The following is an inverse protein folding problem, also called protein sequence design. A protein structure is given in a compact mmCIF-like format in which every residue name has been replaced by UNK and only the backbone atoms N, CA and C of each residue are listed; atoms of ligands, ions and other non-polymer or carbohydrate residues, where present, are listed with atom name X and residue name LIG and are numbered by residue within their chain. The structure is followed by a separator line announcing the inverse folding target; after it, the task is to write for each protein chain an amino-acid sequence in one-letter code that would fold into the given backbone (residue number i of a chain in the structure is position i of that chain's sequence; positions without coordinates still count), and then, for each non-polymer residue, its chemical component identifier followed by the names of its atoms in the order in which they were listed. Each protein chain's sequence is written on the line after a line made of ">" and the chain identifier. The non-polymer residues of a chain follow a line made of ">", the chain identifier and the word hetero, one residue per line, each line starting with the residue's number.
data_IF_837849322173
#
_entry.id   IF_837849322173
#
_cell.length_a   1.000
_cell.length_b   1.000
_cell.length_c   1.000
_cell.angle_alpha   90.00
_cell.angle_beta   90.00
_cell.angle_gamma   90.00
#
_symmetry.space_group_name_H-M   'P 1'
#
loop_
_entity.id
_entity.type
_entity.pdbx_description
1 polymer ?
#
# COMPACT_ATOMS: atom_id res chain seq x y z
N UNK A 1 -24.19 13.56 -9.12
CA UNK A 1 -25.01 12.93 -8.15
C UNK A 1 -26.36 13.48 -8.00
N UNK A 2 -27.65 12.52 -7.97
CA UNK A 2 -28.78 13.40 -7.81
C UNK A 2 -28.87 14.37 -6.98
N UNK A 3 -29.93 15.11 -6.71
CA UNK A 3 -30.44 16.19 -5.68
C UNK A 3 -30.92 15.44 -4.57
N UNK A 4 -31.83 14.19 -4.74
CA UNK A 4 -32.33 13.19 -3.64
C UNK A 4 -31.28 12.44 -3.03
N UNK A 5 -29.54 12.44 -3.37
CA UNK A 5 -28.99 11.60 -2.81
C UNK A 5 -28.11 13.30 -1.56
N UNK A 6 -28.12 13.94 -1.94
CA UNK A 6 -27.57 14.95 -1.47
C UNK A 6 -28.58 15.19 -0.44
N UNK A 7 -30.00 15.12 -0.14
CA UNK A 7 -31.06 15.55 0.90
C UNK A 7 -31.06 14.35 2.01
N UNK A 8 -30.72 12.64 0.97
CA UNK A 8 -30.26 11.84 2.02
C UNK A 8 -29.27 11.80 2.95
N UNK A 9 -28.20 12.21 2.57
CA UNK A 9 -26.68 12.52 3.60
C UNK A 9 -26.95 13.70 4.24
N UNK A 10 -27.80 14.86 3.76
CA UNK A 10 -27.91 15.83 5.20
C UNK A 10 -28.69 15.01 6.01
N UNK A 11 -30.02 14.52 5.73
CA UNK A 11 -30.30 14.12 6.71
C UNK A 11 -29.58 13.26 7.76
N UNK A 12 -28.95 12.15 7.55
CA UNK A 12 -28.40 11.55 8.29
C UNK A 12 -27.21 12.24 8.99
N UNK A 13 -26.58 13.07 8.42
CA UNK A 13 -25.74 14.29 9.27
C UNK A 13 -25.99 14.75 10.36
N UNK A 14 -27.38 15.61 10.16
CA UNK A 14 -28.02 16.11 11.10
C UNK A 14 -28.62 14.99 12.69
N UNK A 15 -29.12 14.07 11.56
CA UNK A 15 -29.63 13.05 12.99
C UNK A 15 -28.26 12.57 13.62
N UNK A 16 -27.52 11.93 12.94
CA UNK A 16 -25.96 11.93 13.98
C UNK A 16 -25.38 13.29 14.92
N UNK A 17 -25.35 14.43 14.52
CA UNK A 17 -25.63 15.46 15.30
C UNK A 17 -26.25 15.92 16.25
N UNK A 18 -27.33 15.33 16.22
CA UNK A 18 -28.54 15.43 17.26
C UNK A 18 -28.31 14.60 18.37
N UNK A 19 -27.69 12.88 17.35
CA UNK A 19 -27.64 12.24 18.26
C UNK A 19 -26.35 12.39 19.35
N UNK A 20 -24.88 12.99 18.97
CA UNK A 20 -24.12 13.42 19.55
C UNK A 20 -24.42 14.37 20.49
N UNK A 21 -25.56 15.52 20.28
CA UNK A 21 -26.00 16.26 21.61
C UNK A 21 -26.54 15.99 22.27
N UNK A 22 -27.26 14.81 21.94
CA UNK A 22 -28.40 13.91 23.16
C UNK A 22 -27.19 13.05 24.02
N UNK A 23 -26.38 12.61 23.79
CA UNK A 23 -25.37 11.15 24.47
C UNK A 23 -23.86 12.00 23.99
N UNK A 24 -23.40 13.16 25.02
CA UNK A 24 -22.08 13.64 24.48
C UNK A 24 -21.18 12.93 25.37
N UNK A 25 -21.37 11.97 26.50
CA UNK A 25 -20.41 11.13 27.18
C UNK A 25 -20.28 9.84 26.36
N UNK A 26 -21.17 9.43 25.97
CA UNK A 26 -20.93 7.82 24.95
C UNK A 26 -20.29 8.65 23.71
N UNK A 27 -20.45 10.12 23.10
CA UNK A 27 -20.16 10.50 22.02
C UNK A 27 -18.20 10.84 22.45
N UNK A 28 -17.74 11.27 23.31
CA UNK A 28 -16.43 11.56 23.83
C UNK A 28 -16.12 10.01 24.18
N UNK A 29 -16.40 8.93 24.80
CA UNK A 29 -16.29 7.71 25.23
C UNK A 29 -15.97 7.48 24.08
N UNK A 30 -16.30 7.21 22.89
CA UNK A 30 -16.09 6.48 21.55
C UNK A 30 -15.12 7.31 21.30
N UNK A 31 -15.08 8.52 20.55
CA UNK A 31 -13.91 9.08 20.41
C UNK A 31 -12.23 9.03 20.93
N UNK A 32 -12.26 8.91 22.17
CA UNK A 32 -11.64 8.68 22.89
C UNK A 32 -11.09 7.43 23.10
N UNK A 33 -11.97 6.63 22.74
CA UNK A 33 -11.61 4.91 22.94
C UNK A 33 -10.64 4.64 21.46
N UNK A 34 -11.24 4.92 20.01
CA UNK A 34 -10.76 5.38 18.90
C UNK A 34 -9.79 5.52 18.80
N UNK A 35 -9.40 7.17 19.28
CA UNK A 35 -7.74 7.70 19.39
C UNK A 35 -7.02 6.64 20.25
N UNK A 36 -7.49 6.20 21.46
CA UNK A 36 -6.28 5.23 21.83
C UNK A 36 -5.97 4.25 21.58
N UNK A 37 -7.05 3.64 20.78
CA UNK A 37 -6.67 2.28 19.73
C UNK A 37 -5.50 2.60 18.52
N UNK A 38 -6.21 3.98 18.17
CA UNK A 38 -5.32 4.54 16.85
C UNK A 38 -3.56 4.84 17.38
N UNK A 39 -3.65 5.67 18.58
CA UNK A 39 -2.43 5.58 19.11
C UNK A 39 -1.50 4.70 19.39
N UNK A 40 -1.96 3.37 20.53
CA UNK A 40 -1.16 2.64 20.68
C UNK A 40 -1.36 1.60 20.04
N UNK A 41 -1.92 1.23 18.88
CA UNK A 41 -1.81 0.24 18.16
C UNK A 41 -1.54 0.74 16.36
N UNK A 42 -2.24 1.30 15.87
CA UNK A 42 -2.11 1.95 14.78
C UNK A 42 -0.57 2.73 14.32
N UNK A 43 -0.49 3.53 14.92
CA UNK A 43 0.97 4.32 14.76
C UNK A 43 2.39 3.74 15.12
N UNK A 44 2.69 2.43 16.35
CA UNK A 44 3.78 2.13 16.15
C UNK A 44 3.61 1.03 15.01
N UNK A 45 2.53 0.44 15.17
CA UNK A 45 2.28 -1.01 13.87
C UNK A 45 2.87 -0.31 12.37
N UNK A 46 2.12 0.82 12.35
CA UNK A 46 2.32 1.22 10.40
C UNK A 46 3.56 2.37 10.33
N UNK A 47 3.64 3.23 11.32
CA UNK A 47 4.41 4.30 10.74
C UNK A 47 5.94 4.06 10.61
N UNK A 48 6.62 2.69 11.50
CA UNK A 48 7.99 2.75 10.90
C UNK A 48 7.87 2.32 9.33
N UNK A 49 6.52 1.39 8.44
CA UNK A 49 6.55 1.09 7.65
C UNK A 49 5.99 1.99 6.39
N UNK A 50 5.45 3.02 6.68
CA UNK A 50 5.45 4.27 6.29
C UNK A 50 6.93 5.50 5.89
N UNK A 51 7.42 5.36 7.03
CA UNK A 51 8.82 6.07 7.04
C UNK A 51 9.97 4.92 5.93
N UNK A 52 9.75 3.49 6.23
CA UNK A 52 10.54 2.83 5.44
C UNK A 52 10.66 2.89 3.83
N UNK A 53 9.24 2.93 3.45
CA UNK A 53 9.05 3.05 1.96
C UNK A 53 8.96 4.60 1.27
N UNK A 54 8.65 5.31 2.46
CA UNK A 54 9.25 6.90 1.88
C UNK A 54 10.86 6.89 1.95
N UNK A 55 11.65 6.48 2.77
CA UNK A 55 12.88 5.98 2.08
C UNK A 55 14.00 5.36 1.32
N UNK A 56 12.92 4.16 1.09
CA UNK A 56 13.28 3.73 -0.24
C UNK A 56 12.62 4.49 -1.51
N UNK A 57 11.61 5.28 -1.83
CA UNK A 57 11.38 5.99 -2.83
C UNK A 57 12.37 6.89 -2.94
N UNK A 58 12.41 7.97 -1.74
CA UNK A 58 13.58 8.95 -1.61
C UNK A 58 15.01 8.53 -2.09
N UNK A 59 15.43 7.27 -1.61
CA UNK A 59 16.39 6.47 -2.46
C UNK A 59 16.83 6.19 -3.57
N UNK A 60 15.84 6.06 -4.32
CA UNK A 60 15.36 5.70 -6.20
C UNK A 60 15.12 4.21 -5.99
N UNK A 61 14.53 3.38 -4.55
CA UNK A 61 15.17 2.02 -4.73
C UNK A 61 14.19 1.16 -5.59
N UNK A 62 12.44 2.23 -5.94
CA UNK A 62 11.47 1.99 -6.76
C UNK A 62 11.74 1.11 -8.23
N UNK A 63 13.04 2.68 -8.61
CA UNK A 63 13.45 2.29 -9.97
C UNK A 63 14.32 1.09 -10.03
N UNK A 64 15.55 1.09 -8.94
CA UNK A 64 16.26 -0.38 -9.59
C UNK A 64 15.28 -1.61 -9.42
N UNK A 65 14.75 -1.95 -8.22
CA UNK A 65 13.96 -2.92 -8.27
C UNK A 65 13.01 -3.31 -9.40
N UNK A 66 12.28 -1.96 -9.85
CA UNK A 66 11.67 -1.88 -11.14
C UNK A 66 12.45 -2.41 -12.05
N UNK A 67 14.00 -1.89 -12.72
CA UNK A 67 14.64 -2.72 -13.76
C UNK A 67 14.74 -4.08 -12.98
N UNK A 68 15.06 -4.59 -11.92
CA UNK A 68 15.44 -6.12 -11.46
C UNK A 68 13.87 -7.11 -12.12
N UNK A 69 12.66 -6.69 -11.69
CA UNK A 69 11.93 -7.09 -11.39
C UNK A 69 10.81 -6.81 -12.48
N UNK A 70 11.25 -5.67 -13.43
CA UNK A 70 10.23 -6.07 -14.55
C UNK A 70 10.11 -7.54 -15.54
N UNK A 71 11.32 -8.07 -15.46
CA UNK A 71 11.28 -9.19 -16.49
C UNK A 71 9.89 -10.27 -15.80
N UNK A 72 9.43 -9.98 -14.60
CA UNK A 72 8.92 -10.73 -13.53
C UNK A 72 7.25 -10.18 -13.53
N UNK A 73 7.43 -8.84 -13.24
CA UNK A 73 6.25 -7.75 -12.92
C UNK A 73 5.38 -7.69 -14.48
N UNK A 74 6.40 -7.38 -15.49
CA UNK A 74 5.49 -6.99 -16.82
C UNK A 74 4.92 -7.82 -17.31
N UNK A 75 5.29 -9.33 -17.50
CA UNK A 75 4.12 -10.46 -18.11
C UNK A 75 3.15 -11.04 -17.10
N UNK A 76 3.54 -11.17 -16.03
CA UNK A 76 2.45 -11.70 -14.87
C UNK A 76 1.74 -10.71 -14.42
N UNK A 77 1.68 -9.86 -14.62
CA UNK A 77 0.59 -8.48 -14.16
C UNK A 77 0.69 -7.54 -14.76
N UNK A 78 1.24 -7.63 -15.77
CA UNK A 78 1.17 -5.93 -16.29
C UNK A 78 1.28 -4.96 -15.98
N UNK A 79 2.17 -4.68 -15.28
CA UNK A 79 2.75 -3.94 -14.38
C UNK A 79 4.03 -3.29 -14.64
N UNK A 80 4.62 -2.41 -14.22
CA UNK A 80 5.90 -1.96 -14.32
C UNK A 80 6.84 -1.82 -13.29
N UNK A 81 7.68 -1.96 -12.99
CA UNK A 81 8.41 -2.97 -12.72
C UNK A 81 8.45 -2.79 -10.76
N UNK A 82 8.59 -0.86 -10.90
CA UNK A 82 8.22 -0.26 -9.37
C UNK A 82 7.43 -0.36 -8.62
N UNK A 83 6.46 -1.27 -9.18
CA UNK A 83 4.92 -1.78 -8.71
C UNK A 83 5.47 -3.18 -7.59
N UNK A 84 6.72 -3.32 -8.01
CA UNK A 84 7.36 -4.90 -7.36
C UNK A 84 7.32 -4.12 -5.50
N UNK A 85 8.15 -2.80 -5.57
CA UNK A 85 8.09 -2.42 -3.95
C UNK A 85 6.91 -2.70 -3.15
N UNK A 86 5.53 -2.22 -3.93
CA UNK A 86 3.94 -2.08 -3.01
C UNK A 86 3.60 -3.63 -2.92
N UNK A 87 4.20 -4.43 -3.84
CA UNK A 87 4.22 -6.00 -3.91
C UNK A 87 4.35 -6.70 -2.80
N UNK A 88 5.86 -6.55 -2.28
CA UNK A 88 6.90 -6.79 -1.44
C UNK A 88 6.18 -6.01 -0.23
N UNK A 89 5.71 -4.76 -0.04
CA UNK A 89 5.62 -4.41 1.17
C UNK A 89 4.50 -4.44 1.59
N UNK A 90 3.24 -4.53 0.84
CA UNK A 90 1.64 -4.72 0.80
C UNK A 90 2.38 -6.09 1.35
N UNK A 91 2.16 -7.45 0.65
CA UNK A 91 1.97 -8.51 1.45
C UNK A 91 2.88 -8.52 2.53
N UNK A 92 4.09 -8.05 3.14
CA UNK A 92 4.59 -7.96 4.18
C UNK A 92 3.61 -7.03 5.78
N UNK A 93 3.06 -6.21 4.90
CA UNK A 93 2.81 -5.50 5.82
C UNK A 93 1.45 -5.49 6.22
N UNK A 94 0.87 -5.81 4.84
CA UNK A 94 -0.66 -5.83 5.10
C UNK A 94 -1.03 -4.58 4.65
N UNK A 95 -2.78 -4.50 4.85
CA UNK A 95 -3.69 -3.29 4.67
C UNK A 95 -3.09 -2.48 5.83
N UNK A 96 -3.41 -0.93 5.56
CA UNK A 96 -3.61 -0.69 4.40
C UNK A 96 -2.15 -0.02 3.65
N UNK A 97 -1.16 -0.29 3.74
CA UNK A 97 -0.03 0.21 3.60
C UNK A 97 0.22 -0.25 1.80
N UNK A 98 -0.12 -1.42 1.25
CA UNK A 98 -0.50 -1.25 -0.16
C UNK A 98 -0.74 -0.21 -0.56
N UNK A 99 -1.98 -0.01 -0.35
CA UNK A 99 -3.51 1.24 -0.82
C UNK A 99 -2.29 2.61 -1.14
N UNK A 100 -1.64 2.96 0.18
CA UNK A 100 -0.64 4.02 0.44
C UNK A 100 0.18 4.39 -0.40
N UNK A 101 0.97 3.19 -0.75
CA UNK A 101 1.83 3.19 -1.40
C UNK A 101 1.94 3.21 -2.65
N UNK A 102 0.72 2.44 -3.45
CA UNK A 102 0.18 2.38 -4.68
C UNK A 102 -0.18 3.91 -4.83
N UNK A 103 -1.00 4.59 -4.32
CA UNK A 103 -1.11 6.01 -4.26
C UNK A 103 -0.09 7.24 -4.32
N UNK A 104 1.40 6.33 -3.56
CA UNK A 104 2.56 7.13 -3.67
C UNK A 104 2.94 7.25 -5.15
N UNK A 105 3.02 6.10 -5.40
CA UNK A 105 3.63 5.35 -6.63
C UNK A 105 2.79 6.27 -7.81
N UNK A 106 1.78 7.09 -7.75
CA UNK A 106 0.64 7.15 -8.88
C UNK A 106 1.08 8.80 -8.45
N UNK A 107 0.79 9.33 -7.47
CA UNK A 107 1.13 10.73 -7.36
C UNK A 107 2.66 10.94 -8.16
N UNK A 108 3.54 10.11 -7.70
CA UNK A 108 4.85 10.58 -8.36
C UNK A 108 4.85 9.97 -9.56
N UNK A 109 3.54 9.93 -10.62
CA UNK A 109 3.56 9.52 -11.92
C UNK A 109 4.43 8.43 -12.53
N UNK A 110 4.70 7.48 -11.57
CA UNK A 110 5.73 6.26 -11.82
C UNK A 110 4.70 5.12 -12.53
N UNK A 111 3.42 5.35 -12.13
CA UNK A 111 1.95 4.67 -12.71
C UNK A 111 1.07 5.46 -12.99
N UNK A 112 0.24 4.30 -13.78
CA UNK A 112 -0.84 4.91 -14.21
C UNK A 112 -2.16 4.92 -13.29
N UNK A 113 -3.15 5.49 -13.28
CA UNK A 113 -4.32 5.23 -12.26
C UNK A 113 -5.00 3.97 -12.76
N UNK A 114 -5.47 3.30 -13.69
CA UNK A 114 -5.47 2.06 -14.26
C UNK A 114 -4.30 0.79 -13.64
N UNK A 115 -2.88 1.39 -13.67
CA UNK A 115 -2.49 0.11 -12.99
C UNK A 115 -1.91 0.50 -10.90
N UNK A 116 -2.58 1.98 -10.82
CA UNK A 116 -2.93 1.69 -9.24
C UNK A 116 -3.91 0.67 -9.05
N UNK A 117 -5.20 0.88 -9.91
CA UNK A 117 -6.13 0.30 -9.44
C UNK A 117 -6.13 -1.11 -9.57
N UNK A 118 -5.31 -2.10 -10.69
CA UNK A 118 -5.10 -3.14 -10.44
C UNK A 118 -4.00 -3.74 -9.48
N UNK A 119 -2.61 -2.68 -9.27
CA UNK A 119 -1.96 -2.54 -7.89
C UNK A 119 -2.47 -3.08 -6.62
N UNK A 120 -3.60 -2.09 -6.52
CA UNK A 120 -4.68 -2.00 -5.27
C UNK A 120 -5.55 -3.38 -4.76
N UNK A 121 -5.66 -3.64 -5.95
CA UNK A 121 -6.68 -5.24 -6.40
C UNK A 121 -6.35 -6.08 -5.27
N UNK A 122 -4.84 -6.28 -5.40
CA UNK A 122 -4.43 -7.48 -5.02
C UNK A 122 -3.34 -7.63 -3.87
N UNK A 123 -2.69 -6.21 -3.45
CA UNK A 123 -1.87 -5.53 -2.42
C UNK A 123 -2.40 -5.14 -1.68
N UNK A 124 -3.72 -4.87 -1.27
CA UNK A 124 -3.98 -4.54 -0.29
C UNK A 124 -4.88 -5.70 0.61
N UNK A 125 -4.10 -6.61 1.52
CA UNK A 125 -4.48 -7.74 1.71
C UNK A 125 -4.27 -7.67 3.34
N UNK A 126 -4.71 -9.02 4.14
CA UNK A 126 -4.09 -8.92 5.68
C UNK A 126 -2.76 -9.57 5.31
N UNK A 127 -2.22 -9.14 7.16
CA UNK A 127 -0.34 -9.51 7.10
C UNK A 127 -0.28 -10.59 7.11
N UNK A 128 1.26 -11.46 7.24
CA UNK A 128 0.83 -12.87 7.38
C UNK A 128 1.51 -13.03 8.76
N UNK A 129 1.69 -11.18 9.68
CA UNK A 129 1.89 -12.03 11.04
C UNK A 129 -0.08 -12.22 11.66
N UNK A 130 -0.61 -11.28 10.88
CA UNK A 130 -1.73 -11.20 11.31
C UNK A 130 -2.82 -12.49 11.16
N UNK A 131 -2.71 -13.29 9.85
CA UNK A 131 -3.31 -14.66 9.65
C UNK A 131 -2.57 -15.87 10.26
N UNK A 132 -1.58 -15.61 10.54
CA UNK A 132 -0.61 -16.39 11.35
C UNK A 132 -0.82 -16.39 12.62
N UNK A 133 -0.66 -15.07 13.07
CA UNK A 133 -0.25 -15.08 14.83
C UNK A 133 -1.74 -14.93 15.53
N UNK A 134 -2.37 -13.84 14.92
CA UNK A 134 -3.69 -13.78 15.16
C UNK A 134 -4.45 -14.73 15.10
N UNK A 135 -4.72 -15.04 13.93
CA UNK A 135 -5.96 -15.87 13.61
C UNK A 135 -5.25 -17.57 13.85
N UNK A 136 -4.48 -17.97 13.00
CA UNK A 136 -3.97 -19.66 13.41
C UNK A 136 -3.86 -19.61 14.85
N UNK A 137 -3.02 -19.06 15.55
CA UNK A 137 -2.64 -19.31 16.87
C UNK A 137 -3.72 -18.62 17.72
N UNK A 138 -4.23 -17.48 17.71
CA UNK A 138 -4.58 -16.70 18.81
C UNK A 138 -6.27 -17.47 18.89
N UNK A 139 -6.86 -17.41 17.65
CA UNK A 139 -8.17 -18.11 17.24
C UNK A 139 -8.50 -19.30 17.10
N UNK A 140 -7.36 -19.92 16.24
CA UNK A 140 -7.48 -21.28 16.16
C UNK A 140 -6.89 -22.19 16.98
N UNK A 141 -5.89 -21.78 18.19
CA UNK A 141 -5.02 -22.79 18.65
C UNK A 141 -4.07 -23.71 17.47
N UNK A 142 -3.90 -23.33 16.65
CA UNK A 142 -3.34 -23.89 15.11
C UNK A 142 -2.58 -23.07 14.53
N UNK A 143 -1.23 -23.32 14.63
CA UNK A 143 -0.35 -22.51 13.86
C UNK A 143 -0.03 -23.30 12.49
N UNK A 144 -0.58 -24.34 12.76
CA UNK A 144 -0.84 -25.41 10.85
C UNK A 144 -2.14 -24.40 10.08
N UNK A 145 -3.43 -24.37 10.77
CA UNK A 145 -4.52 -23.52 10.01
C UNK A 145 -3.84 -22.27 9.82
N UNK A 146 -3.52 -21.53 10.58
CA UNK A 146 -2.33 -20.25 10.01
C UNK A 146 -1.59 -20.46 8.74
N UNK A 147 -0.95 -21.17 8.49
CA UNK A 147 -0.59 -21.04 7.32
C UNK A 147 -1.20 -22.09 6.23
N UNK A 148 -2.34 -22.41 6.51
CA UNK A 148 -3.18 -22.82 5.55
C UNK A 148 -3.94 -21.78 4.93
N UNK A 149 -4.12 -21.04 5.77
CA UNK A 149 -4.98 -19.32 5.38
C UNK A 149 -3.95 -18.23 4.78
N UNK A 150 -2.83 -18.30 5.51
CA UNK A 150 -2.10 -17.39 4.53
C UNK A 150 -1.85 -17.90 3.38
N UNK A 151 -1.05 -19.37 2.78
CA UNK A 151 -1.21 -19.31 1.62
C UNK A 151 -2.22 -19.50 0.85
N UNK A 152 -3.47 -19.90 1.39
CA UNK A 152 -4.91 -19.64 0.29
C UNK A 152 -4.60 -18.10 0.11
N UNK A 153 -4.80 -17.03 0.97
CA UNK A 153 -5.22 -16.09 1.19
C UNK A 153 -3.98 -15.30 0.16
N UNK A 154 -2.84 -15.76 -0.05
CA UNK A 154 -1.58 -15.00 -0.62
C UNK A 154 -1.67 -15.46 -2.33
N UNK A 155 -1.94 -17.08 -2.14
CA UNK A 155 -2.32 -17.30 -3.66
C UNK A 155 -3.57 -16.41 -4.39
N UNK A 156 -4.55 -16.75 -3.59
CA UNK A 156 -5.93 -15.81 -4.19
C UNK A 156 -5.97 -14.62 -4.55
N UNK A 157 -4.93 -13.98 -4.27
CA UNK A 157 -4.43 -12.53 -4.33
C UNK A 157 -3.45 -12.25 -5.57
N UNK A 158 -2.81 -13.44 -5.31
CA UNK A 158 -1.89 -13.98 -6.60
C UNK A 158 -2.36 -13.58 -8.29
N UNK A 159 -3.35 -14.72 -7.87
CA UNK A 159 -4.01 -14.77 -8.76
C UNK A 159 -5.30 -13.71 -9.17
N UNK A 160 -5.69 -13.34 -8.64
CA UNK A 160 -6.34 -11.80 -8.85
C UNK A 160 -5.56 -10.88 -9.90
N UNK A 161 -4.30 -10.57 -9.31
CA UNK A 161 -3.74 -9.71 -9.66
C UNK A 161 -2.94 -10.49 -11.31
N UNK A 162 -2.56 -11.34 -11.42
CA UNK A 162 -2.22 -12.10 -12.43
C UNK A 162 -3.58 -12.02 -13.83
N UNK A 163 -4.99 -12.26 -13.37
CA UNK A 163 -5.98 -12.15 -13.76
C UNK A 163 -6.23 -11.09 -14.72
N UNK A 164 -5.86 -10.26 -13.73
CA UNK A 164 -6.41 -8.62 -14.17
C UNK A 164 -5.30 -8.73 -15.10
N UNK A 165 -3.59 -9.00 -14.88
CA UNK A 165 -2.67 -8.35 -15.97
C UNK A 165 -3.06 -8.86 -16.81
N UNK A 166 -3.21 -10.26 -17.34
CA UNK A 166 -3.93 -10.57 -18.69
C UNK A 166 -4.96 -10.17 -19.50
N UNK A 167 -5.56 -9.58 -18.80
CA UNK A 167 -7.19 -9.20 -19.31
C UNK A 167 -6.57 -7.75 -19.90
N UNK A 168 -5.55 -7.04 -19.33
CA UNK A 168 -5.29 -5.71 -19.77
C UNK A 168 -4.88 -5.60 -20.75
N UNK A 169 -4.92 -4.41 -22.03
CA UNK A 169 -4.03 -4.18 -22.92
C UNK A 169 -2.46 -3.81 -22.78
N UNK A 170 -2.11 -4.89 -23.18
CA UNK A 170 -0.55 -3.58 -22.73
C UNK A 170 0.17 -2.51 -22.64
N UNK A 171 0.46 -1.66 -22.64
CA UNK A 171 0.68 -0.21 -22.62
C UNK A 171 1.98 0.05 -23.40
N UNK A 172 1.44 0.97 -24.16
CA UNK A 172 2.87 0.99 -24.99
C UNK A 172 3.77 2.24 -24.40
N UNK A 173 4.27 1.32 -23.63
CA UNK A 173 5.81 1.83 -23.15
C UNK A 173 6.97 1.41 -23.72
N UNK A 174 7.40 2.25 -24.33
CA UNK A 174 8.74 2.15 -24.77
C UNK A 174 9.72 1.02 -23.52
N UNK A 175 9.90 -0.02 -23.72
CA UNK A 175 10.87 -0.75 -23.07
C UNK A 175 12.30 0.25 -23.75
N UNK A 176 12.69 0.72 -22.38
CA UNK A 176 13.70 0.86 -23.32
C UNK A 176 14.78 -0.07 -23.88
N UNK A 177 15.82 0.59 -24.50
CA UNK A 177 16.86 -0.50 -25.56
C UNK A 177 17.66 -0.53 -24.78
N UNK A 178 18.03 -0.12 -23.84
CA UNK A 178 19.62 0.24 -23.36
C UNK A 178 19.85 -1.58 -22.60
N UNK A 179 20.87 -2.04 -22.45
CA UNK A 179 21.42 -2.59 -22.15
C UNK A 179 21.37 -2.64 -20.32
N UNK A 180 20.85 -4.01 -19.59
CA UNK A 180 20.46 -3.94 -18.09
C UNK A 180 21.51 -3.07 -17.10
N UNK A 181 23.05 -2.86 -17.28
CA UNK A 181 24.29 -2.70 -16.90
C UNK A 181 23.90 -0.85 -16.72
N UNK A 182 23.59 -0.54 -18.20
CA UNK A 182 23.60 0.78 -18.39
C UNK A 182 22.12 1.58 -17.56
N UNK A 183 21.00 0.87 -17.86
CA UNK A 183 19.71 1.08 -16.98
C UNK A 183 20.08 1.01 -15.56
N UNK A 184 20.93 -0.05 -15.13
CA UNK A 184 21.08 0.26 -13.42
C UNK A 184 22.15 1.49 -13.10
N UNK A 185 22.89 1.72 -14.01
CA UNK A 185 23.91 2.71 -13.94
C UNK A 185 23.19 4.01 -13.54
N UNK A 186 22.30 4.03 -14.83
CA UNK A 186 21.55 5.69 -15.04
C UNK A 186 20.75 5.70 -13.64
N UNK A 187 19.99 4.64 -13.30
CA UNK A 187 19.49 4.70 -12.06
C UNK A 187 20.18 5.04 -10.86
N UNK A 188 21.04 4.51 -10.55
CA UNK A 188 21.86 4.90 -9.69
C UNK A 188 22.46 6.12 -9.76
N UNK A 189 23.01 6.74 -10.99
CA UNK A 189 23.78 7.88 -11.32
C UNK A 189 22.09 8.90 -10.43
N UNK A 190 21.16 8.63 -10.80
CA UNK A 190 20.18 9.40 -10.75
C UNK A 190 19.68 9.95 -9.25
N UNK A 191 20.02 8.52 -8.27
CA UNK A 191 19.41 8.32 -7.15
C UNK A 191 20.80 8.71 -6.07
N UNK A 192 21.92 8.75 -6.88
CA UNK A 192 23.11 9.70 -6.09
C UNK A 192 23.14 10.88 -6.54
N UNK A 193 22.43 11.89 -7.56
CA UNK A 193 22.25 13.41 -7.78
C UNK A 193 21.50 13.33 -6.82
N UNK A 194 20.27 13.44 -6.60
CA UNK A 194 18.73 13.40 -5.98
C UNK A 194 19.37 13.45 -4.85
N UNK A 195 20.51 12.56 -4.02
CA UNK A 195 21.08 12.35 -2.61
C UNK A 195 21.13 13.51 -1.55
N UNK A 196 20.14 13.97 -1.03
CA UNK A 196 20.12 15.01 -0.14
C UNK A 196 20.88 14.61 1.22
N UNK A 197 21.32 13.74 1.37
CA UNK A 197 22.12 13.23 2.94
C UNK A 197 20.82 12.77 4.04
N UNK A 198 21.69 11.64 4.96
CA UNK A 198 20.47 11.18 5.45
C UNK A 198 19.82 11.30 6.62
N UNK A 199 20.48 12.82 7.05
CA UNK A 199 19.34 13.77 7.76
C UNK A 199 18.19 14.75 7.37
N UNK A 200 18.06 15.50 6.23
CA UNK A 200 17.47 15.43 5.72
C UNK A 200 16.30 14.44 4.66
N UNK A 201 16.92 13.24 4.44
CA UNK A 201 16.34 12.30 3.81
C UNK A 201 15.63 11.78 5.18
N UNK A 202 15.65 11.64 6.20
CA UNK A 202 14.79 10.61 7.59
C UNK A 202 13.81 11.91 8.31
N UNK A 203 14.25 13.25 7.84
CA UNK A 203 13.74 14.77 8.16
C UNK A 203 12.38 14.53 6.98
N UNK A 204 12.36 14.23 5.39
CA UNK A 204 11.51 14.36 4.69
C UNK A 204 10.38 13.19 5.01
N UNK A 205 11.58 12.35 5.60
CA UNK A 205 10.72 10.70 5.44
C UNK A 205 9.54 10.65 6.78
N UNK A 206 9.92 11.10 7.95
CA UNK A 206 9.37 11.15 8.68
C UNK A 206 7.82 12.20 8.36
N UNK A 207 8.35 13.53 7.61
CA UNK A 207 7.34 15.11 7.40
C UNK A 207 6.27 14.05 6.79
N UNK A 208 6.72 13.52 5.48
CA UNK A 208 5.71 12.69 4.41
C UNK A 208 4.97 11.44 4.85
N UNK A 209 5.74 10.65 5.87
CA UNK A 209 4.93 9.56 6.27
C UNK A 209 3.69 9.62 7.22
N UNK A 210 3.60 11.10 7.99
CA UNK A 210 2.20 11.24 9.03
C UNK A 210 1.36 12.15 8.15
#
# INVERSE_FOLDING_TARGET
>A
MGSYSRLFFLIIILFLAVFMLLNPQETVNAASSGFKLWFSIIVPALLPFFILAELLVNLGVPRILGILLEPVMRPLFNLPGCSSLVVVMGFTSGFPVGAILSKKLYDEKMISGEEMSRLVSFTNNCSPLFIIGAVGVGMFGSPFLGYILALSHYLSNLIVGMFWGQRTKKPLRNISRLPLSQELSQALAEARENYCGPGKLLSDAIKNSL
#
